data_IF_723406642736
#
_entry.id   IF_723406642736
#
_cell.length_a   1.000
_cell.length_b   1.000
_cell.length_c   1.000
_cell.angle_alpha   90.00
_cell.angle_beta   90.00
_cell.angle_gamma   90.00
#
_symmetry.space_group_name_H-M   'P 1'
#
loop_
_entity.id
_entity.type
_entity.pdbx_description
1 polymer ?
#
# COMPACT_ATOMS: atom_id res chain seq x y z
N UNK A 1 -34.87 -1.22 -3.54
CA UNK A 1 -34.85 -2.26 -2.05
C UNK A 1 -33.25 -2.21 -1.91
N UNK A 2 -32.64 -2.07 -0.93
CA UNK A 2 -31.38 -2.26 -0.84
C UNK A 2 -30.13 -3.31 -0.64
N UNK A 3 -29.80 -4.11 -1.87
CA UNK A 3 -29.06 -5.00 -2.18
C UNK A 3 -28.76 -5.60 -0.99
N UNK A 4 -27.91 -4.94 -0.25
CA UNK A 4 -27.36 -4.99 1.09
C UNK A 4 -28.46 -5.74 2.30
N UNK A 5 -29.52 -5.02 1.88
CA UNK A 5 -30.58 -6.10 2.92
C UNK A 5 -31.12 -7.23 2.61
N UNK A 6 -31.73 -7.12 1.33
CA UNK A 6 -31.80 -8.61 1.02
C UNK A 6 -30.89 -9.76 0.43
N UNK A 7 -29.53 -9.35 0.62
CA UNK A 7 -28.27 -10.58 0.87
C UNK A 7 -28.19 -10.43 2.09
N UNK A 8 -28.57 -9.93 3.05
CA UNK A 8 -28.10 -10.42 4.47
C UNK A 8 -29.33 -10.89 5.27
N UNK A 9 -30.94 -10.53 4.68
CA UNK A 9 -31.80 -11.39 4.60
C UNK A 9 -31.78 -13.23 4.19
N UNK A 10 -30.86 -13.33 3.27
CA UNK A 10 -30.90 -14.55 2.46
C UNK A 10 -29.56 -15.06 3.35
N UNK A 11 -28.82 -14.64 4.06
CA UNK A 11 -27.76 -14.89 4.79
C UNK A 11 -28.39 -15.53 5.75
N UNK A 12 -28.50 -14.72 6.43
CA UNK A 12 -29.59 -15.06 8.03
C UNK A 12 -30.91 -15.51 7.83
N UNK A 13 -31.51 -16.56 6.48
CA UNK A 13 -32.17 -17.25 6.46
C UNK A 13 -32.29 -18.40 7.08
N UNK A 14 -31.64 -19.30 7.52
CA UNK A 14 -31.66 -20.59 7.81
C UNK A 14 -30.40 -21.13 8.61
N UNK A 15 -29.85 -22.48 9.18
CA UNK A 15 -28.72 -22.45 9.32
C UNK A 15 -27.66 -22.94 8.45
N UNK A 16 -28.43 -23.82 7.40
CA UNK A 16 -27.48 -23.68 6.35
C UNK A 16 -26.98 -22.99 5.25
N UNK A 17 -27.97 -21.80 5.17
CA UNK A 17 -27.62 -20.56 4.80
C UNK A 17 -26.56 -19.63 5.08
N UNK A 18 -26.90 -19.41 6.46
CA UNK A 18 -25.39 -18.81 7.32
C UNK A 18 -24.08 -19.64 7.30
N UNK A 19 -24.20 -20.78 7.85
CA UNK A 19 -23.52 -21.78 7.32
C UNK A 19 -22.23 -21.78 6.15
N UNK A 20 -23.05 -21.95 5.07
CA UNK A 20 -22.24 -21.43 3.76
C UNK A 20 -22.24 -20.06 3.51
N UNK A 21 -22.42 -19.00 3.83
CA UNK A 21 -22.07 -17.95 3.79
C UNK A 21 -21.14 -17.28 5.03
N UNK A 22 -21.14 -18.40 6.03
CA UNK A 22 -19.62 -18.22 6.60
C UNK A 22 -18.15 -18.63 5.68
N UNK A 23 -18.58 -20.08 5.29
CA UNK A 23 -17.47 -20.95 4.54
C UNK A 23 -16.93 -19.43 3.18
N UNK A 24 -18.14 -19.26 2.92
CA UNK A 24 -17.87 -18.40 1.66
C UNK A 24 -17.11 -16.98 2.62
N UNK A 25 -17.41 -16.43 3.13
CA UNK A 25 -16.36 -15.21 3.50
C UNK A 25 -14.68 -15.27 4.04
N UNK A 26 -15.16 -17.33 4.83
CA UNK A 26 -13.92 -17.56 4.94
C UNK A 26 -12.70 -17.72 3.68
N UNK A 27 -13.57 -18.40 2.79
CA UNK A 27 -12.88 -18.32 1.32
C UNK A 27 -12.17 -17.17 0.70
N UNK A 28 -13.44 -16.43 1.01
CA UNK A 28 -12.41 -14.52 0.07
C UNK A 28 -11.31 -13.73 1.18
N UNK A 29 -11.66 -14.47 2.27
CA UNK A 29 -10.43 -14.03 2.59
C UNK A 29 -8.91 -14.87 2.35
N UNK A 30 -8.71 -16.17 2.42
CA UNK A 30 -7.77 -16.53 1.90
C UNK A 30 -7.52 -16.51 0.30
N UNK A 31 -8.38 -16.10 -0.24
CA UNK A 31 -8.44 -15.40 -1.82
C UNK A 31 -7.54 -14.70 -1.84
N UNK A 32 -7.90 -13.68 -1.42
CA UNK A 32 -7.20 -11.98 -0.26
C UNK A 32 -5.62 -12.46 -0.21
N UNK A 33 -5.80 -13.37 0.71
CA UNK A 33 -4.28 -13.37 0.95
C UNK A 33 -2.99 -14.19 0.13
N UNK A 34 -3.80 -15.42 -0.73
CA UNK A 34 -3.18 -15.53 -2.02
C UNK A 34 -2.90 -14.50 -3.07
N UNK A 35 -3.71 -13.72 -3.18
CA UNK A 35 -3.34 -12.09 -4.20
C UNK A 35 -2.44 -11.88 -3.68
N UNK A 36 -2.37 -11.47 -2.45
CA UNK A 36 -1.08 -10.18 -2.08
C UNK A 36 0.15 -11.10 -2.00
N UNK A 37 -0.03 -12.49 -1.69
CA UNK A 37 1.33 -13.27 -1.93
C UNK A 37 1.88 -13.64 -3.04
N UNK A 38 1.02 -13.39 -4.07
CA UNK A 38 1.11 -13.24 -5.47
C UNK A 38 2.07 -11.71 -5.73
N UNK A 39 1.64 -10.68 -5.11
CA UNK A 39 1.76 -9.32 -5.54
C UNK A 39 2.76 -9.43 -4.78
N UNK A 40 3.13 -9.77 -3.78
CA UNK A 40 4.87 -9.97 -3.55
C UNK A 40 5.71 -10.34 -4.23
N UNK A 41 5.50 -11.88 -4.38
CA UNK A 41 6.51 -12.35 -6.04
C UNK A 41 6.57 -11.49 -7.08
N UNK A 42 5.37 -11.00 -7.22
CA UNK A 42 5.55 -10.15 -8.68
C UNK A 42 6.07 -8.33 -8.33
N UNK A 43 6.05 -8.31 -7.43
CA UNK A 43 7.05 -7.15 -6.91
C UNK A 43 8.33 -7.39 -6.99
N UNK A 44 8.75 -8.62 -6.38
CA UNK A 44 10.46 -9.14 -5.79
C UNK A 44 11.05 -8.97 -7.75
N UNK A 45 9.83 -10.00 -8.36
CA UNK A 45 10.29 -10.29 -9.76
C UNK A 45 10.69 -9.32 -10.67
N UNK A 46 9.98 -8.43 -10.67
CA UNK A 46 9.55 -6.73 -11.49
C UNK A 46 10.63 -5.93 -10.85
N UNK A 47 11.07 -5.46 -9.65
CA UNK A 47 11.77 -4.99 -9.25
C UNK A 47 13.09 -5.02 -9.50
N UNK A 48 13.75 -6.22 -10.29
CA UNK A 48 14.96 -6.32 -10.83
C UNK A 48 15.28 -6.26 -12.08
N UNK A 49 13.95 -5.36 -12.82
CA UNK A 49 14.02 -4.68 -14.30
C UNK A 49 14.00 -3.10 -14.18
N UNK A 50 13.93 -2.87 -12.99
CA UNK A 50 14.12 -1.43 -12.81
C UNK A 50 15.70 -0.51 -12.87
N UNK A 51 15.29 0.72 -13.46
CA UNK A 51 17.23 0.94 -13.60
C UNK A 51 17.57 2.00 -11.99
N UNK A 52 16.76 2.35 -11.12
CA UNK A 52 17.08 2.26 -9.95
C UNK A 52 17.23 0.80 -9.12
N UNK A 53 17.84 0.48 -8.29
CA UNK A 53 17.80 -1.14 -8.04
C UNK A 53 16.92 -0.86 -6.34
N UNK A 54 15.71 -0.52 -7.15
CA UNK A 54 14.46 -0.98 -5.75
C UNK A 54 14.86 -1.92 -5.25
N UNK A 55 14.79 -2.00 -3.76
CA UNK A 55 15.44 -2.92 -2.57
C UNK A 55 14.15 -3.44 -1.70
N UNK A 56 13.76 -4.02 -2.32
CA UNK A 56 12.54 -5.01 -1.39
C UNK A 56 12.62 -5.46 -0.35
N UNK A 57 12.40 -4.62 0.93
CA UNK A 57 12.72 -5.41 2.47
C UNK A 57 11.63 -5.07 3.08
N UNK A 58 11.51 -6.51 4.20
CA UNK A 58 10.59 -6.50 4.78
C UNK A 58 9.14 -6.60 4.64
N UNK A 59 8.94 -7.99 4.72
CA UNK A 59 7.22 -8.36 4.19
C UNK A 59 6.38 -9.16 5.82
N UNK A 60 5.94 -8.26 6.42
CA UNK A 60 5.40 -8.74 7.95
C UNK A 60 3.60 -9.05 7.01
N UNK A 61 3.79 -10.30 6.64
CA UNK A 61 2.38 -10.86 6.57
C UNK A 61 1.60 -11.37 8.09
N UNK A 62 1.22 -9.78 8.82
CA UNK A 62 0.63 -10.04 10.38
C UNK A 62 -0.80 -8.98 9.71
N UNK A 63 -2.26 -9.58 10.26
CA UNK A 63 -3.17 -9.30 10.53
C UNK A 63 -3.73 -7.64 10.65
N UNK A 64 -3.18 -6.63 9.92
CA UNK A 64 -3.98 -5.29 10.13
C UNK A 64 -3.25 -4.37 9.16
N UNK A 65 -1.97 -4.39 8.99
CA UNK A 65 -1.25 -3.51 7.78
C UNK A 65 0.07 -4.08 7.26
N UNK A 66 -0.55 -4.92 6.11
CA UNK A 66 0.36 -5.20 5.54
C UNK A 66 1.01 -4.58 4.26
N UNK A 67 2.29 -4.07 4.74
CA UNK A 67 4.09 -3.39 4.53
C UNK A 67 4.56 -3.36 3.17
N UNK A 68 4.86 -3.51 2.05
CA UNK A 68 6.10 -3.50 1.42
C UNK A 68 7.29 -2.41 0.88
N UNK A 69 8.34 -2.54 1.77
CA UNK A 69 9.18 -1.43 2.06
C UNK A 69 10.22 -1.77 0.67
N UNK A 70 10.18 -0.04 -0.01
CA UNK A 70 11.23 -0.38 -0.97
C UNK A 70 12.35 0.41 -1.36
N UNK A 71 12.76 0.95 -0.06
CA UNK A 71 14.16 1.43 0.04
C UNK A 71 13.73 2.28 1.74
N UNK A 72 15.01 2.97 1.99
CA UNK A 72 14.98 3.66 3.24
C UNK A 72 16.17 5.13 3.13
N UNK A 73 15.08 5.81 3.88
CA UNK A 73 15.65 7.15 3.50
C UNK A 73 16.78 7.06 4.85
N UNK A 74 17.91 7.35 5.11
CA UNK A 74 18.90 7.07 5.75
C UNK A 74 18.51 8.29 7.24
N UNK A 75 18.17 7.10 8.32
CA UNK A 75 18.13 7.48 9.09
C UNK A 75 16.17 8.61 9.52
N UNK A 76 15.70 8.64 8.43
CA UNK A 76 14.62 9.73 8.38
C UNK A 76 13.21 8.58 8.30
N UNK A 77 13.55 7.33 7.07
CA UNK A 77 12.17 7.16 7.05
C UNK A 77 12.40 5.84 5.84
N UNK A 78 11.00 5.49 5.35
CA UNK A 78 11.16 4.04 4.64
C UNK A 78 10.09 4.95 3.51
N UNK A 79 10.68 4.36 1.98
CA UNK A 79 9.61 4.61 1.26
C UNK A 79 8.78 3.34 1.16
N UNK A 80 7.44 3.03 1.09
CA UNK A 80 6.55 1.57 1.41
C UNK A 80 4.68 2.13 0.63
N UNK A 81 4.47 1.03 0.64
CA UNK A 81 3.09 0.66 0.31
C UNK A 81 2.57 0.18 1.75
N UNK A 82 1.77 0.53 2.02
CA UNK A 82 0.85 -0.10 3.43
C UNK A 82 -0.49 -0.06 3.57
N UNK A 83 -0.95 -1.21 3.70
CA UNK A 83 -2.90 -1.23 3.60
C UNK A 83 -3.12 -1.00 4.79
N UNK A 84 -3.92 0.50 4.39
CA UNK A 84 -4.45 0.78 6.52
C UNK A 84 -5.83 0.09 7.06
N UNK A 85 -6.16 -0.92 6.14
CA UNK A 85 -7.28 -1.55 6.46
C UNK A 85 -7.30 -3.39 6.32
N UNK A 86 -6.68 -4.07 6.65
CA UNK A 86 -6.66 -5.27 6.47
C UNK A 86 -6.96 -5.35 4.57
N UNK A 87 -5.94 -5.59 4.09
CA UNK A 87 -5.44 -5.13 2.40
C UNK A 87 -6.68 -4.54 1.79
N UNK A 88 -7.52 -3.16 2.22
CA UNK A 88 -7.96 -1.78 2.22
C UNK A 88 -7.31 -0.55 2.70
N UNK A 89 -7.30 0.17 1.76
CA UNK A 89 -7.14 1.33 1.94
C UNK A 89 -5.29 1.95 1.73
N UNK A 90 -5.60 1.20 1.01
CA UNK A 90 -3.71 1.25 0.32
C UNK A 90 -3.08 2.98 0.40
N UNK A 91 -1.78 3.18 0.91
CA UNK A 91 -1.16 4.14 0.86
C UNK A 91 0.25 3.75 0.70
N UNK A 92 0.66 5.09 0.08
CA UNK A 92 2.05 4.70 -0.98
C UNK A 92 2.58 5.99 -0.46
N UNK A 93 3.92 6.08 -0.24
CA UNK A 93 4.94 7.44 -0.08
C UNK A 93 6.06 7.03 1.02
N UNK A 94 6.01 7.91 1.53
CA UNK A 94 7.23 8.11 2.64
C UNK A 94 6.60 8.05 4.31
N UNK A 95 6.85 6.71 5.04
CA UNK A 95 7.14 6.84 6.48
C UNK A 95 7.88 7.02 7.27
N UNK A 96 7.96 7.65 8.00
CA UNK A 96 8.71 8.02 9.30
C UNK A 96 9.25 6.48 9.85
N UNK A 97 10.42 6.54 10.57
CA UNK A 97 11.45 5.82 11.03
C UNK A 97 10.55 5.56 12.45
N UNK A 98 10.59 4.97 13.10
CA UNK A 98 9.74 4.84 14.64
C UNK A 98 10.71 5.70 16.27
N UNK A 99 12.39 5.83 15.66
CA UNK A 99 12.89 6.70 16.15
C UNK A 99 13.11 8.03 16.26
N UNK A 100 12.69 8.22 14.26
CA UNK A 100 13.28 9.40 14.15
C UNK A 100 11.95 10.52 14.11
N UNK A 101 10.88 9.72 14.04
CA UNK A 101 9.63 10.42 14.48
C UNK A 101 9.47 11.38 15.39
N UNK A 102 10.37 11.22 16.46
CA UNK A 102 9.94 11.53 17.68
C UNK A 102 11.42 12.99 17.71
N UNK A 103 12.14 12.77 16.79
CA UNK A 103 13.05 13.58 16.91
C UNK A 103 12.83 15.03 16.75
N UNK A 104 13.31 16.11 17.05
CA UNK A 104 13.06 17.56 16.65
C UNK A 104 13.36 17.66 15.04
N UNK A 105 14.42 17.06 14.23
CA UNK A 105 14.06 17.68 13.23
C UNK A 105 12.98 17.13 12.50
N UNK A 106 11.89 16.33 12.74
CA UNK A 106 10.81 15.53 12.56
C UNK A 106 9.94 16.19 11.43
N UNK A 107 9.50 17.22 12.00
CA UNK A 107 8.74 18.51 11.53
C UNK A 107 9.19 18.87 10.43
N UNK A 108 10.57 19.79 10.42
CA UNK A 108 11.15 19.91 9.17
C UNK A 108 10.88 19.09 7.77
N UNK A 109 11.88 17.86 7.97
CA UNK A 109 11.86 16.35 6.90
C UNK A 109 10.51 16.17 6.69
N UNK A 110 9.31 15.89 7.68
CA UNK A 110 8.15 16.18 7.26
C UNK A 110 7.54 17.16 6.02
N UNK A 111 7.92 18.40 6.45
CA UNK A 111 7.12 19.37 5.42
C UNK A 111 8.23 19.49 4.10
N UNK A 112 9.59 19.54 4.53
CA UNK A 112 10.30 19.25 3.28
C UNK A 112 9.57 17.81 2.34
N UNK A 113 9.97 16.94 2.67
CA UNK A 113 9.53 16.14 1.95
C UNK A 113 8.16 16.48 1.35
N UNK A 114 6.90 16.80 1.96
CA UNK A 114 5.83 16.80 1.53
C UNK A 114 5.71 18.22 0.20
N UNK A 115 6.42 18.76 0.42
CA UNK A 115 6.21 19.77 -0.23
C UNK A 115 7.34 19.60 -1.88
N UNK A 116 8.19 18.71 -1.60
CA UNK A 116 9.08 18.31 -2.77
C UNK A 116 8.07 16.99 -3.67
N UNK A 117 7.62 16.38 -2.45
CA UNK A 117 6.67 15.27 -3.34
C UNK A 117 5.51 16.15 -3.98
N UNK A 118 4.72 17.03 -3.33
CA UNK A 118 3.60 17.51 -4.33
C UNK A 118 3.81 18.46 -5.60
N UNK A 119 5.24 19.09 -5.33
CA UNK A 119 5.69 19.98 -6.24
C UNK A 119 6.09 19.35 -7.39
N UNK A 120 6.70 18.11 -7.26
CA UNK A 120 6.80 17.13 -8.33
C UNK A 120 6.30 16.32 -9.15
N UNK A 121 5.47 15.86 -8.42
CA UNK A 121 4.41 14.69 -8.81
C UNK A 121 2.77 15.22 -9.00
N UNK A 122 3.22 15.47 -9.99
CA UNK A 122 1.57 16.28 -10.48
C UNK A 122 0.22 15.64 -10.44
N UNK A 123 0.08 14.62 -10.86
CA UNK A 123 -0.86 13.46 -10.59
C UNK A 123 -1.42 13.14 -9.34
N UNK A 124 -1.14 13.66 -7.97
CA UNK A 124 -0.82 12.76 -6.96
C UNK A 124 -1.09 13.76 -5.97
N UNK A 125 -1.96 13.75 -4.93
CA UNK A 125 -1.83 14.89 -3.63
C UNK A 125 -1.41 13.94 -2.60
N UNK A 126 -0.11 14.17 -2.13
CA UNK A 126 0.22 13.47 -0.38
C UNK A 126 0.27 14.43 0.64
N UNK A 127 -0.62 13.81 1.64
CA UNK A 127 -0.79 14.26 2.57
C UNK A 127 0.32 13.97 3.75
N UNK A 128 0.36 14.93 4.29
CA UNK A 128 1.19 14.61 5.58
C UNK A 128 0.51 14.06 7.52
N UNK A 129 1.45 13.03 8.03
CA UNK A 129 0.22 12.63 9.32
C UNK A 129 1.77 12.55 10.13
N UNK A 130 1.42 12.06 11.93
CA UNK A 130 2.59 12.30 12.93
C UNK A 130 3.64 11.01 12.28
N UNK A 131 3.05 9.80 11.20
CA UNK A 131 3.62 8.55 10.77
C UNK A 131 4.49 9.36 9.63
N UNK A 132 3.55 9.82 8.45
CA UNK A 132 4.02 9.69 7.39
C UNK A 132 4.49 11.16 6.90
N UNK A 133 5.80 11.33 6.72
CA UNK A 133 5.95 12.53 5.85
C UNK A 133 5.07 12.94 4.47
N UNK A 134 5.10 12.35 4.19
CA UNK A 134 4.54 11.98 2.59
C UNK A 134 3.50 11.26 2.52
N UNK A 135 1.98 10.75 2.04
CA UNK A 135 1.53 9.46 1.90
C UNK A 135 0.48 9.58 0.80
N UNK A 136 0.28 9.34 -0.04
CA UNK A 136 -0.66 9.34 -1.38
C UNK A 136 -1.48 8.09 -1.48
N UNK A 137 -2.80 8.33 -1.04
CA UNK A 137 -3.74 7.41 -1.54
C UNK A 137 -3.83 7.27 -2.85
N UNK A 138 -3.50 5.36 -2.64
CA UNK A 138 -2.69 4.81 -3.80
C UNK A 138 -4.45 4.61 -4.48
N UNK A 139 -4.46 4.61 -6.04
CA UNK A 139 -5.68 4.03 -6.37
C UNK A 139 -5.41 2.46 -7.11
N UNK A 140 -6.65 1.94 -7.45
CA UNK A 140 -8.00 1.79 -6.73
C UNK A 140 -7.53 2.33 -5.26
N UNK A 141 -8.41 2.60 -4.34
CA UNK A 141 -8.44 2.39 -3.30
C UNK A 141 -9.48 1.81 -2.51
N UNK A 142 -10.57 1.30 -3.03
CA UNK A 142 -11.46 0.63 -2.16
C UNK A 142 -11.04 -0.93 -2.40
N UNK A 143 -10.63 -1.56 -2.13
CA UNK A 143 -9.96 -2.88 -2.57
C UNK A 143 -11.33 -4.07 -1.83
N UNK A 144 -11.91 -3.40 -1.01
CA UNK A 144 -13.10 -4.38 0.13
C UNK A 144 -13.78 -4.38 -0.73
N UNK A 145 -14.15 -3.22 -1.48
CA UNK A 145 -16.02 -3.38 -2.64
C UNK A 145 -15.21 -3.69 -4.03
N UNK A 146 -14.15 -3.65 -4.51
CA UNK A 146 -14.19 -3.41 -5.53
C UNK A 146 -13.41 -4.56 -6.43
N UNK A 147 -13.38 -5.46 -7.26
CA UNK A 147 -12.81 -6.65 -8.21
C UNK A 147 -11.92 -5.42 -8.89
N UNK A 148 -11.46 -4.64 -9.14
CA UNK A 148 -10.63 -3.91 -9.84
C UNK A 148 -8.99 -4.42 -9.09
N UNK A 149 -8.53 -3.91 -8.30
CA UNK A 149 -6.83 -4.57 -7.56
C UNK A 149 -6.95 -5.61 -7.51
N UNK A 150 -8.08 -6.88 -7.24
CA UNK A 150 -7.38 -8.23 -7.46
C UNK A 150 -7.28 -8.52 -8.91
N UNK A 151 -8.31 -8.27 -9.60
CA UNK A 151 -7.86 -7.96 -11.67
C UNK A 151 -6.76 -7.85 -11.65
N UNK A 152 -5.88 -6.25 -11.24
CA UNK A 152 -4.81 -6.27 -11.64
C UNK A 152 -3.71 -7.06 -10.81
N UNK A 153 -3.62 -7.65 -10.02
CA UNK A 153 -2.64 -8.81 -9.84
C UNK A 153 -3.08 -9.96 -10.27
N UNK A 154 -4.00 -10.08 -10.85
CA UNK A 154 -4.51 -11.47 -11.53
C UNK A 154 -3.57 -11.17 -12.90
N UNK A 155 -3.90 -10.49 -13.22
CA UNK A 155 -3.11 -9.64 -14.89
C UNK A 155 -1.61 -9.13 -15.25
N UNK A 156 -1.35 -9.09 -13.38
CA UNK A 156 0.17 -8.82 -13.19
C UNK A 156 0.85 -7.45 -13.26
N UNK A 157 -0.57 -6.33 -13.33
CA UNK A 157 -0.37 -4.73 -13.79
C UNK A 157 -0.09 -3.93 -12.42
N UNK A 158 -0.73 -5.05 -11.10
CA UNK A 158 -0.91 -4.02 -10.15
C UNK A 158 0.82 -3.80 -10.13
N UNK A 159 1.70 -5.12 -9.77
CA UNK A 159 3.12 -4.53 -9.32
C UNK A 159 3.74 -4.02 -9.68
N UNK A 160 3.69 -3.31 -11.30
CA UNK A 160 4.21 -2.72 -12.51
C UNK A 160 4.15 -1.24 -12.05
N UNK A 161 2.35 -0.92 -11.59
CA UNK A 161 1.71 0.45 -11.11
C UNK A 161 2.30 0.68 -10.04
N UNK A 162 2.70 -0.35 -9.16
CA UNK A 162 3.42 0.43 -7.29
C UNK A 162 4.78 0.60 -7.83
N UNK A 163 5.85 -0.13 -8.79
CA UNK A 163 6.76 0.46 -9.27
C UNK A 163 7.01 1.15 -9.45
N UNK A 164 6.36 1.78 -10.68
CA UNK A 164 6.25 2.62 -11.53
C UNK A 164 5.85 4.26 -10.67
N UNK A 165 4.79 4.28 -9.68
CA UNK A 165 5.04 5.56 -8.93
C UNK A 165 5.99 5.34 -7.70
N UNK A 166 6.50 4.38 -6.99
CA UNK A 166 7.87 4.00 -6.05
C UNK A 166 8.95 4.63 -7.05
N UNK A 167 8.91 4.21 -8.19
CA UNK A 167 10.05 5.19 -8.89
C UNK A 167 10.18 6.76 -9.12
N UNK A 168 9.06 7.34 -9.21
CA UNK A 168 8.70 8.48 -9.38
C UNK A 168 9.04 9.18 -7.67
N UNK A 169 8.89 8.36 -6.86
CA UNK A 169 9.13 9.20 -5.21
C UNK A 169 10.30 8.98 -5.43
N UNK A 170 11.27 7.80 -5.25
CA UNK A 170 12.65 7.36 -5.84
C UNK A 170 13.50 8.87 -6.20
N UNK A 171 13.05 9.12 -7.17
CA UNK A 171 13.59 9.99 -8.48
C UNK A 171 13.32 11.68 -7.79
N UNK A 172 12.39 12.01 -7.30
CA UNK A 172 12.48 13.57 -6.65
C UNK A 172 13.35 13.30 -5.44
N UNK A 173 13.06 11.97 -4.77
CA UNK A 173 14.22 11.89 -3.69
C UNK A 173 15.67 12.34 -3.70
N UNK A 174 16.19 11.61 -4.87
CA UNK A 174 17.47 11.26 -4.83
C UNK A 174 17.74 12.91 -5.72
N UNK A 175 17.15 13.20 -6.38
CA UNK A 175 17.40 14.70 -7.26
C UNK A 175 17.33 16.07 -6.29
N UNK A 176 16.94 15.19 -5.06
CA UNK A 176 16.33 16.59 -4.23
C UNK A 176 17.50 16.23 -2.76
N UNK A 177 18.44 15.51 -2.71
CA UNK A 177 19.15 15.03 -2.08
C UNK A 177 19.52 14.36 -0.80
N UNK A 178 18.24 13.53 -1.32
CA UNK A 178 18.52 11.69 -0.27
C UNK A 178 18.67 10.85 -0.94
N UNK A 179 19.90 10.36 0.06
CA UNK A 179 20.22 9.13 -0.21
C UNK A 179 19.31 7.68 0.45
N UNK A 180 19.09 7.08 -0.66
CA UNK A 180 17.97 5.97 -0.30
C UNK A 180 18.28 4.61 -1.08
N UNK A 181 18.91 3.95 0.26
CA UNK A 181 19.22 2.37 0.39
C UNK A 181 18.38 1.26 0.65
#
# INVERSE_FOLDING_TARGET
MNECKTALEIMSRNKNTIEASLAFHSNVEKMKKEFVGKLKLDLYLNAKSYPQKIVLRNMKVDNKYEKFSFGSIENIGIICFEFQDYYNKPSLGVRFLGKFRHSEFASEHKSKINRLLNENIKNKQFESSSWWPAKDKFEPFDWRSSSKPWQMMKDDTMATKILDEVLEIYKVLIENGYEIT
#
